data_IF_138666718391
#
_entry.id   IF_138666718391
#
_cell.length_a   1.000
_cell.length_b   1.000
_cell.length_c   1.000
_cell.angle_alpha   90.00
_cell.angle_beta   90.00
_cell.angle_gamma   90.00
#
_symmetry.space_group_name_H-M   'P 1'
#
loop_
_entity.id
_entity.type
_entity.pdbx_description
1 polymer ?
#
# COMPACT_ATOMS: atom_id res chain seq x y z
N UNK A 1 -15.59 37.08 -19.14
CA UNK A 1 -16.69 36.52 -18.78
C UNK A 1 -15.95 34.81 -19.34
N UNK A 2 -15.29 34.57 -19.79
CA UNK A 2 -15.28 33.37 -20.88
C UNK A 2 -14.24 32.18 -20.34
N UNK A 3 -13.36 32.08 -19.55
CA UNK A 3 -13.02 30.98 -17.99
C UNK A 3 -13.76 30.30 -17.67
N UNK A 4 -15.04 31.26 -17.39
CA UNK A 4 -15.91 29.99 -16.63
C UNK A 4 -16.64 29.25 -17.32
N UNK A 5 -16.79 29.37 -18.61
CA UNK A 5 -16.98 27.79 -19.29
C UNK A 5 -16.02 27.04 -19.43
N UNK A 6 -14.92 26.91 -19.26
CA UNK A 6 -13.81 26.34 -19.33
C UNK A 6 -13.95 25.67 -17.94
N UNK A 7 -13.82 26.78 -16.85
CA UNK A 7 -13.93 25.78 -15.47
C UNK A 7 -14.46 25.59 -14.91
N UNK A 8 -15.60 25.89 -15.18
CA UNK A 8 -17.14 25.11 -14.77
C UNK A 8 -17.11 23.70 -14.65
N UNK A 9 -17.09 23.23 -16.44
CA UNK A 9 -17.04 21.92 -16.80
C UNK A 9 -16.09 21.14 -16.26
N UNK A 10 -14.82 21.63 -16.31
CA UNK A 10 -13.34 21.10 -15.56
C UNK A 10 -13.36 20.63 -14.27
N UNK A 11 -14.05 21.86 -12.88
CA UNK A 11 -14.21 21.65 -11.82
C UNK A 11 -15.25 20.33 -11.65
N UNK A 12 -16.77 20.20 -12.49
CA UNK A 12 -17.54 19.32 -12.17
C UNK A 12 -16.75 17.73 -12.39
N UNK A 13 -15.54 17.82 -13.33
CA UNK A 13 -14.87 16.65 -13.96
C UNK A 13 -14.09 16.19 -12.81
N UNK A 14 -13.27 16.97 -12.21
CA UNK A 14 -12.41 16.64 -10.89
C UNK A 14 -13.34 16.88 -10.16
N UNK A 15 -14.20 16.72 -9.48
CA UNK A 15 -15.02 16.65 -8.74
C UNK A 15 -16.21 14.98 -8.84
N UNK A 16 -16.29 14.67 -9.43
CA UNK A 16 -16.66 13.60 -10.15
C UNK A 16 -15.80 12.00 -10.26
N UNK A 17 -14.21 12.69 -11.06
CA UNK A 17 -13.23 11.81 -11.14
C UNK A 17 -12.29 11.87 -9.20
N UNK A 18 -12.56 12.41 -8.53
CA UNK A 18 -12.63 12.59 -6.88
C UNK A 18 -13.54 11.78 -6.48
N UNK A 19 -14.63 11.67 -6.78
CA UNK A 19 -15.86 10.99 -5.86
C UNK A 19 -15.47 9.32 -6.29
N UNK A 20 -15.63 9.03 -7.61
CA UNK A 20 -15.19 8.00 -8.43
C UNK A 20 -14.02 6.99 -7.93
N UNK A 21 -12.44 7.81 -7.82
CA UNK A 21 -11.41 7.91 -6.61
C UNK A 21 -11.56 7.31 -5.70
N UNK A 22 -12.32 8.05 -4.64
CA UNK A 22 -12.34 7.70 -3.42
C UNK A 22 -13.60 6.83 -3.44
N UNK A 23 -14.44 6.34 -4.28
CA UNK A 23 -15.63 5.27 -3.98
C UNK A 23 -15.18 3.96 -4.19
N UNK A 24 -14.08 3.97 -5.34
CA UNK A 24 -13.48 2.65 -5.37
C UNK A 24 -12.01 2.26 -4.62
N UNK A 25 -11.98 3.30 -4.07
CA UNK A 25 -10.81 2.99 -3.02
C UNK A 25 -11.55 2.71 -1.65
N UNK A 26 -12.45 2.86 -1.01
CA UNK A 26 -13.27 2.64 -0.45
C UNK A 26 -14.19 0.81 -0.94
N UNK A 27 -14.46 1.10 -2.09
CA UNK A 27 -14.80 -0.68 -2.09
C UNK A 27 -13.60 -1.58 -2.20
N UNK A 28 -12.33 -1.25 -2.19
CA UNK A 28 -11.51 -2.33 -2.90
C UNK A 28 -10.73 -2.52 -1.26
N UNK A 29 -11.57 -2.21 -0.41
CA UNK A 29 -10.69 -3.34 0.83
C UNK A 29 -9.82 -2.84 1.40
N UNK A 30 -8.91 -1.30 0.93
CA UNK A 30 -8.16 -1.13 1.54
C UNK A 30 -7.75 -0.71 2.85
N UNK A 31 -8.97 -0.25 3.61
CA UNK A 31 -8.93 0.06 4.99
C UNK A 31 -9.44 -0.97 5.90
N UNK A 32 -9.58 -2.48 5.38
CA UNK A 32 -10.04 -3.31 6.26
C UNK A 32 -8.57 -4.44 6.96
N UNK A 33 -7.51 -4.04 6.11
CA UNK A 33 -6.08 -4.01 6.78
C UNK A 33 -5.52 -3.02 7.68
N UNK A 34 -6.52 -2.67 8.98
CA UNK A 34 -5.39 -1.63 9.53
C UNK A 34 -4.31 -2.43 10.57
N UNK A 35 -4.61 -3.32 10.76
CA UNK A 35 -3.96 -4.62 12.24
C UNK A 35 -2.75 -5.11 11.21
N UNK A 36 -2.77 -5.45 10.44
CA UNK A 36 -1.67 -6.16 9.72
C UNK A 36 -0.34 -5.25 9.65
N UNK A 37 -0.10 -3.80 9.81
CA UNK A 37 0.79 -2.67 9.92
C UNK A 37 1.46 -3.13 11.56
N UNK A 38 0.38 -2.67 12.39
CA UNK A 38 0.69 -3.36 13.70
C UNK A 38 1.65 -4.54 14.57
N UNK A 39 0.77 -5.61 13.70
CA UNK A 39 1.71 -6.92 13.72
C UNK A 39 2.84 -7.16 13.45
N UNK A 40 3.22 -6.62 12.32
CA UNK A 40 4.43 -6.49 11.65
C UNK A 40 5.35 -5.91 12.95
N UNK A 41 5.34 -4.73 12.88
CA UNK A 41 6.11 -3.97 14.11
C UNK A 41 5.86 -4.84 15.36
N UNK A 42 5.65 -5.75 15.94
CA UNK A 42 5.65 -6.86 16.91
C UNK A 42 6.19 -7.81 16.61
N UNK A 43 6.62 -8.57 15.34
CA UNK A 43 6.89 -9.85 14.95
C UNK A 43 8.16 -9.08 14.38
N UNK A 44 8.90 -7.89 14.17
CA UNK A 44 10.28 -7.46 13.67
C UNK A 44 11.34 -8.08 14.28
N UNK A 45 11.44 -8.45 15.40
CA UNK A 45 12.18 -8.90 16.41
C UNK A 45 13.13 -9.79 16.34
N UNK A 46 12.38 -11.11 15.57
CA UNK A 46 12.75 -12.69 15.91
C UNK A 46 14.06 -12.92 14.57
N UNK A 47 13.43 -12.30 13.09
CA UNK A 47 13.97 -13.12 11.74
C UNK A 47 15.39 -12.16 11.37
N UNK A 48 16.48 -11.85 12.28
CA UNK A 48 17.97 -11.76 12.28
C UNK A 48 18.68 -13.28 12.63
N UNK A 49 17.95 -14.04 13.02
CA UNK A 49 18.56 -15.16 13.18
C UNK A 49 19.47 -16.29 11.51
N UNK A 50 20.53 -15.35 11.71
CA UNK A 50 21.55 -16.54 11.35
C UNK A 50 21.08 -16.93 9.98
N UNK A 51 21.08 -16.78 8.69
CA UNK A 51 21.74 -17.19 7.38
C UNK A 51 23.65 -16.71 7.51
N UNK A 52 24.13 -17.31 8.58
CA UNK A 52 25.58 -17.04 8.24
C UNK A 52 26.29 -18.28 8.46
N UNK A 53 26.81 -18.87 7.97
CA UNK A 53 27.38 -20.45 8.30
C UNK A 53 26.92 -21.48 8.67
N UNK A 54 26.35 -22.57 7.87
CA UNK A 54 26.28 -24.15 8.26
C UNK A 54 26.67 -24.97 6.74
N UNK A 55 27.04 -24.44 5.48
CA UNK A 55 27.25 -25.28 4.33
C UNK A 55 28.75 -25.71 4.50
N UNK A 56 28.89 -26.99 4.45
CA UNK A 56 30.07 -27.60 3.81
C UNK A 56 31.23 -27.66 4.90
N UNK A 57 31.16 -28.30 5.92
CA UNK A 57 32.57 -29.53 6.67
C UNK A 57 32.21 -31.04 6.65
N UNK A 58 30.76 -31.35 6.15
CA UNK A 58 31.07 -32.62 6.36
C UNK A 58 29.94 -33.53 4.99
N UNK A 59 30.79 -33.64 4.16
CA UNK A 59 30.74 -34.69 3.04
C UNK A 59 31.93 -34.51 1.99
N UNK A 60 33.25 -34.87 2.09
CA UNK A 60 33.71 -36.27 1.63
C UNK A 60 34.96 -36.56 2.42
N UNK A 61 35.23 -37.38 3.51
CA UNK A 61 35.33 -38.85 3.06
C UNK A 61 37.07 -38.85 2.03
#
# INVERSE_FOLDING_TARGET
>A
MDSLYLLVPLSVLVAVGGGLLFWWATRSGQFDDLEGPAHRILQDDDSASGKGRSDESTRQE
#
